data_IF_885745847549
#
_entry.id   IF_885745847549
#
_cell.length_a   1.000
_cell.length_b   1.000
_cell.length_c   1.000
_cell.angle_alpha   90.00
_cell.angle_beta   90.00
_cell.angle_gamma   90.00
#
_symmetry.space_group_name_H-M   'P 1'
#
loop_
_entity.id
_entity.type
_entity.pdbx_description
1 polymer ?
#
# COMPACT_ATOMS: atom_id res chain seq x y z
N UNK A 1 14.72 12.67 -10.26
CA UNK A 1 13.63 13.40 -10.80
C UNK A 1 13.95 14.80 -10.47
N UNK A 2 14.09 15.70 -11.31
CA UNK A 2 14.09 17.38 -10.95
C UNK A 2 13.33 18.68 -11.64
N UNK A 3 12.56 17.69 -12.42
CA UNK A 3 11.44 18.68 -12.68
C UNK A 3 9.95 18.16 -13.47
N UNK A 4 8.83 18.98 -13.08
CA UNK A 4 7.64 18.12 -13.54
C UNK A 4 7.58 17.65 -14.94
N UNK A 5 7.98 17.81 -15.63
CA UNK A 5 7.80 16.99 -17.28
C UNK A 5 8.63 15.53 -16.83
N UNK A 6 9.88 15.72 -16.05
CA UNK A 6 10.53 14.34 -15.81
C UNK A 6 9.23 13.56 -14.98
N UNK A 7 8.61 14.21 -13.84
CA UNK A 7 7.52 13.65 -13.12
C UNK A 7 6.37 12.66 -13.86
N UNK A 8 6.34 13.44 -14.89
CA UNK A 8 5.26 12.12 -15.69
C UNK A 8 5.83 11.32 -16.84
N UNK A 9 7.21 11.04 -17.10
CA UNK A 9 7.81 10.14 -17.88
C UNK A 9 8.44 8.77 -16.18
N UNK A 10 8.40 9.43 -15.55
CA UNK A 10 8.78 8.46 -13.97
C UNK A 10 7.57 7.97 -13.45
N UNK A 11 6.07 8.44 -13.23
CA UNK A 11 4.82 8.18 -13.45
C UNK A 11 4.49 7.28 -14.33
N UNK A 12 4.87 7.46 -15.89
CA UNK A 12 4.78 6.52 -16.86
C UNK A 12 5.39 4.88 -16.84
N UNK A 13 6.66 5.03 -15.95
CA UNK A 13 7.68 4.10 -16.22
C UNK A 13 7.83 2.90 -15.41
N UNK A 14 6.81 2.71 -14.67
CA UNK A 14 6.03 1.69 -13.92
C UNK A 14 5.13 1.80 -12.36
N UNK A 15 4.68 0.56 -11.61
CA UNK A 15 4.13 0.25 -10.99
C UNK A 15 4.85 0.61 -9.42
N UNK A 16 4.82 1.75 -9.42
CA UNK A 16 4.90 2.62 -8.29
C UNK A 16 3.91 2.24 -6.88
N UNK A 17 4.33 2.09 -5.87
CA UNK A 17 4.12 1.68 -4.68
C UNK A 17 3.80 2.99 -3.85
N UNK A 18 4.28 3.90 -3.70
CA UNK A 18 3.69 4.91 -3.20
C UNK A 18 5.21 6.24 -3.87
N UNK A 19 4.27 7.35 -3.54
CA UNK A 19 5.26 8.40 -4.44
C UNK A 19 5.79 9.49 -3.23
N UNK A 20 6.41 10.00 -3.29
CA UNK A 20 6.93 10.98 -2.11
C UNK A 20 7.37 12.47 -3.45
N UNK A 21 6.45 13.41 -2.73
CA UNK A 21 6.22 14.59 -3.78
C UNK A 21 6.65 15.63 -3.10
N UNK A 22 8.08 16.19 -3.79
CA UNK A 22 7.89 17.53 -2.85
C UNK A 22 7.36 18.47 -3.66
N UNK A 23 6.95 19.87 -2.76
CA UNK A 23 5.92 20.76 -3.22
C UNK A 23 7.09 22.04 -3.94
N UNK A 24 8.01 21.83 -3.49
CA UNK A 24 9.66 22.97 -3.88
C UNK A 24 10.10 22.65 -5.67
N UNK A 25 9.25 22.17 -6.33
CA UNK A 25 9.62 21.37 -7.57
C UNK A 25 9.77 22.83 -8.11
N UNK A 26 10.62 22.91 -9.20
CA UNK A 26 11.30 24.06 -9.95
C UNK A 26 10.40 23.57 -11.22
N UNK A 27 9.75 24.53 -12.14
CA UNK A 27 9.26 24.95 -13.38
C UNK A 27 7.20 24.34 -12.95
N UNK A 28 7.16 23.18 -12.40
CA UNK A 28 5.71 22.77 -12.32
C UNK A 28 5.68 22.55 -10.84
N UNK A 29 4.54 23.16 -9.92
CA UNK A 29 4.52 22.72 -8.78
C UNK A 29 3.91 21.51 -8.17
N UNK A 30 4.71 20.99 -7.65
CA UNK A 30 4.14 19.62 -6.74
C UNK A 30 2.61 19.34 -6.54
N UNK A 31 1.92 20.48 -6.38
CA UNK A 31 0.43 20.16 -6.39
C UNK A 31 -0.25 20.68 -7.83
N UNK A 32 0.14 20.92 -8.84
CA UNK A 32 -0.37 20.55 -10.11
C UNK A 32 0.17 19.25 -10.61
N UNK A 33 1.14 18.45 -10.08
CA UNK A 33 1.39 17.05 -10.47
C UNK A 33 0.55 15.84 -9.57
N UNK A 34 -0.13 16.51 -8.39
CA UNK A 34 -0.61 15.56 -7.59
C UNK A 34 -2.37 16.01 -8.42
N UNK A 35 -2.87 17.03 -8.61
CA UNK A 35 -4.02 16.96 -9.46
C UNK A 35 -4.53 16.33 -10.98
N UNK A 36 -2.80 16.53 -11.36
CA UNK A 36 -3.08 15.42 -12.83
C UNK A 36 -2.73 14.06 -12.39
N UNK A 37 -2.03 13.46 -11.57
CA UNK A 37 -2.24 12.40 -11.39
C UNK A 37 -3.75 11.60 -10.53
N UNK A 38 -4.33 12.53 -9.78
CA UNK A 38 -5.67 12.18 -9.30
C UNK A 38 -6.57 12.60 -10.56
N UNK A 39 -6.73 13.22 -11.33
CA UNK A 39 -7.49 13.09 -12.83
C UNK A 39 -7.58 12.40 -13.45
N UNK A 40 -6.13 11.47 -13.35
CA UNK A 40 -6.28 10.35 -14.20
C UNK A 40 -6.48 9.25 -13.63
N UNK A 41 -7.03 9.30 -12.23
CA UNK A 41 -8.02 8.04 -11.46
C UNK A 41 -6.61 7.04 -10.60
N UNK A 42 -4.98 7.65 -10.75
CA UNK A 42 -4.02 6.72 -10.28
C UNK A 42 -4.16 6.46 -8.54
N UNK A 43 -4.32 5.44 -8.31
CA UNK A 43 -4.86 5.22 -6.43
C UNK A 43 -3.14 5.27 -5.57
N UNK A 44 -2.13 5.32 -6.47
CA UNK A 44 -1.24 5.74 -5.56
C UNK A 44 -1.27 5.96 -4.63
N UNK A 45 -0.39 6.20 -3.77
CA UNK A 45 0.00 7.05 -2.18
C UNK A 45 0.44 7.67 -2.48
N UNK A 46 0.43 9.15 -2.46
CA UNK A 46 1.06 10.30 -2.04
C UNK A 46 1.33 10.85 -0.97
N UNK A 47 2.93 10.69 -0.43
CA UNK A 47 3.56 11.75 1.07
C UNK A 47 3.66 12.75 0.22
N UNK A 48 3.13 14.39 0.19
CA UNK A 48 3.36 15.46 0.08
C UNK A 48 4.75 16.05 1.25
N UNK A 49 5.78 16.55 0.79
CA UNK A 49 6.77 17.76 1.92
C UNK A 49 6.94 18.45 1.37
N UNK A 50 6.54 19.18 2.54
CA UNK A 50 6.16 20.97 2.49
C UNK A 50 7.31 21.49 3.27
N UNK A 51 7.31 22.84 2.69
CA UNK A 51 8.04 23.89 4.00
C UNK A 51 7.06 24.45 4.41
N UNK A 52 5.83 24.60 4.34
CA UNK A 52 4.98 25.16 5.06
C UNK A 52 3.96 24.12 6.11
N UNK A 53 4.17 24.23 7.68
CA UNK A 53 3.73 23.47 7.88
C UNK A 53 2.83 23.94 8.96
N UNK A 54 1.60 25.25 8.50
CA UNK A 54 1.08 25.59 8.93
C UNK A 54 -0.49 24.50 8.81
N UNK A 55 -1.67 24.85 9.27
CA UNK A 55 -2.89 23.97 9.13
C UNK A 55 -3.37 24.02 8.02
N UNK A 56 -4.09 25.52 7.96
CA UNK A 56 -4.49 25.95 6.30
C UNK A 56 -3.89 25.14 5.18
N UNK A 57 -2.14 25.24 5.11
CA UNK A 57 -2.15 24.85 4.01
C UNK A 57 -1.90 23.17 4.02
N UNK A 58 -1.74 22.25 5.04
CA UNK A 58 -2.00 20.84 5.22
C UNK A 58 -3.05 20.42 4.85
N UNK A 59 -4.95 21.22 5.02
CA UNK A 59 -5.69 20.91 4.88
C UNK A 59 -6.14 21.35 3.65
N UNK A 60 -6.25 22.45 3.06
CA UNK A 60 -6.01 22.27 1.65
C UNK A 60 -5.38 21.31 0.84
N UNK A 61 -4.04 20.90 1.02
CA UNK A 61 -3.34 19.89 0.72
C UNK A 61 -4.07 18.62 0.54
N UNK A 62 -4.50 18.03 1.92
CA UNK A 62 -5.20 16.99 2.13
C UNK A 62 -6.69 16.95 0.94
N UNK A 63 -7.08 17.90 0.58
CA UNK A 63 -8.75 17.99 0.25
C UNK A 63 -8.69 17.85 -1.31
N UNK A 64 -6.75 18.46 -1.47
CA UNK A 64 -6.06 18.01 -3.06
C UNK A 64 -5.67 16.60 -3.48
N UNK A 65 -5.97 15.46 -2.69
CA UNK A 65 -5.49 14.41 -2.81
C UNK A 65 -4.39 13.23 -2.68
N UNK A 66 -4.21 14.53 -2.02
CA UNK A 66 -2.64 13.60 -1.03
C UNK A 66 -3.02 12.79 0.38
N UNK A 67 -2.09 11.61 0.25
CA UNK A 67 -2.62 10.78 1.92
C UNK A 67 -2.12 11.18 2.92
N UNK A 68 -0.86 12.12 2.62
CA UNK A 68 -0.15 12.59 4.48
C UNK A 68 0.48 13.76 3.76
N UNK A 69 0.43 14.34 4.49
CA UNK A 69 1.87 15.78 4.93
C UNK A 69 2.89 16.01 5.42
N UNK A 70 4.15 15.57 4.82
CA UNK A 70 5.28 16.36 5.81
C UNK A 70 6.13 17.17 6.22
N UNK A 71 6.03 18.02 7.05
CA UNK A 71 6.73 19.17 6.88
C UNK A 71 8.36 19.61 7.05
N UNK A 72 9.04 20.11 6.73
CA UNK A 72 10.42 20.16 6.58
C UNK A 72 10.91 21.02 7.74
N UNK A 73 12.50 20.92 8.62
CA UNK A 73 12.44 19.89 8.03
C UNK A 73 12.19 18.70 8.75
N UNK A 74 12.25 17.61 8.37
CA UNK A 74 11.97 16.01 8.98
C UNK A 74 13.00 15.39 9.62
N UNK A 75 12.32 13.75 10.61
CA UNK A 75 13.29 13.38 10.90
C UNK A 75 13.17 12.10 9.84
N UNK A 76 14.16 11.11 9.53
CA UNK A 76 13.68 10.09 8.53
C UNK A 76 13.11 8.95 9.20
N UNK A 77 13.24 8.69 10.09
CA UNK A 77 12.37 7.75 11.08
C UNK A 77 10.54 8.27 10.95
N UNK A 78 10.75 9.24 10.93
CA UNK A 78 9.39 9.67 10.68
C UNK A 78 8.78 9.74 9.16
N UNK A 79 9.72 9.95 8.23
CA UNK A 79 9.32 9.55 6.80
C UNK A 79 8.64 8.12 7.02
N UNK A 80 9.83 7.21 7.16
CA UNK A 80 9.67 5.92 7.46
C UNK A 80 8.43 5.49 7.69
N UNK A 81 8.08 6.08 9.24
CA UNK A 81 7.05 5.77 9.53
C UNK A 81 5.64 5.87 8.77
N UNK A 82 5.57 7.34 8.18
CA UNK A 82 4.39 7.09 7.32
C UNK A 82 4.22 6.54 6.35
N UNK A 83 5.86 6.58 5.79
CA UNK A 83 5.68 5.37 3.99
C UNK A 83 4.90 3.65 4.50
N UNK A 84 5.35 3.23 5.88
CA UNK A 84 5.08 2.10 6.50
C UNK A 84 3.40 2.17 6.70
N UNK A 85 2.72 3.69 7.09
CA UNK A 85 1.49 3.46 7.01
C UNK A 85 0.93 3.87 5.78
N UNK A 86 1.22 4.47 5.08
CA UNK A 86 0.84 4.43 3.78
C UNK A 86 0.73 3.27 3.19
N UNK A 87 1.91 2.46 2.65
CA UNK A 87 1.79 1.43 2.57
C UNK A 87 0.84 0.30 2.52
N UNK A 88 0.92 0.37 4.14
CA UNK A 88 -0.30 -0.86 4.76
C UNK A 88 -1.60 -0.22 4.51
N UNK A 89 -1.96 1.02 3.98
CA UNK A 89 -3.22 1.35 3.47
C UNK A 89 -3.55 0.82 2.30
N UNK A 90 -2.27 1.32 1.42
CA UNK A 90 -3.18 0.97 -0.18
C UNK A 90 -2.21 -0.21 -0.37
N UNK A 91 -1.79 -1.52 0.38
CA UNK A 91 -2.60 -3.05 0.06
C UNK A 91 -3.65 -3.67 0.99
N UNK A 92 -4.09 -3.19 2.01
CA UNK A 92 -5.46 -2.89 2.02
C UNK A 92 -6.58 -2.61 1.28
N UNK A 93 -6.37 -1.71 0.54
CA UNK A 93 -6.82 -0.95 -0.73
C UNK A 93 -6.78 -1.86 -2.25
N UNK A 94 -5.87 -2.51 -2.22
CA UNK A 94 -5.67 -2.96 -3.67
C UNK A 94 -5.82 -4.68 -3.45
N UNK A 95 -6.79 -5.24 -3.70
CA UNK A 95 -7.57 -6.83 -3.85
C UNK A 95 -7.29 -7.40 -3.09
N UNK A 96 -8.44 -7.27 -2.12
CA UNK A 96 -7.95 -8.03 -0.55
C UNK A 96 -8.48 -9.47 -0.77
N UNK A 97 -8.06 -10.25 -1.68
CA UNK A 97 -8.52 -11.60 -2.39
C UNK A 97 -7.62 -12.14 -2.89
N UNK A 98 -7.31 -13.12 -2.41
CA UNK A 98 -6.33 -13.98 -3.08
C UNK A 98 -6.80 -15.21 -3.65
N UNK A 99 -6.77 -15.39 -4.74
CA UNK A 99 -7.95 -16.45 -5.83
C UNK A 99 -6.77 -18.09 -6.24
N UNK A 100 -7.07 -19.09 -5.59
CA UNK A 100 -6.13 -20.15 -6.44
C UNK A 100 -7.30 -20.89 -6.78
N UNK A 101 -7.75 -20.57 -8.16
CA UNK A 101 -8.77 -21.26 -8.72
C UNK A 101 -9.95 -20.73 -8.10
N UNK A 102 -11.34 -22.03 -8.23
CA UNK A 102 -12.30 -21.80 -7.26
C UNK A 102 -11.99 -21.10 -5.51
N UNK A 103 -10.84 -21.90 -5.04
CA UNK A 103 -10.43 -21.10 -3.61
C UNK A 103 -10.08 -19.67 -3.28
N UNK A 104 -10.80 -19.08 -2.54
CA UNK A 104 -10.49 -17.34 -2.06
C UNK A 104 -10.57 -17.09 -0.77
N UNK A 105 -9.58 -16.04 -0.64
CA UNK A 105 -9.13 -15.73 0.84
C UNK A 105 -9.37 -14.65 0.60
N UNK A 106 -10.28 -13.82 1.64
CA UNK A 106 -10.41 -12.68 1.99
C UNK A 106 -9.26 -12.04 2.79
N UNK A 107 -8.44 -11.31 2.83
CA UNK A 107 -7.10 -11.32 3.91
C UNK A 107 -8.07 -10.46 4.83
N UNK A 108 -8.62 -9.71 4.21
CA UNK A 108 -9.46 -8.61 5.33
C UNK A 108 -10.05 -9.24 6.56
N UNK A 109 -11.00 -10.26 5.94
CA UNK A 109 -11.89 -10.25 6.95
C UNK A 109 -11.31 -11.86 7.69
N UNK A 110 -9.82 -12.50 6.79
CA UNK A 110 -9.29 -13.65 7.11
C UNK A 110 -10.24 -14.80 6.88
N UNK A 111 -11.24 -14.76 6.04
CA UNK A 111 -11.59 -16.01 5.86
C UNK A 111 -11.30 -16.62 4.44
N UNK A 112 -11.84 -18.02 4.47
CA UNK A 112 -11.52 -18.77 2.84
C UNK A 112 -13.25 -19.15 2.33
N UNK A 113 -13.10 -19.10 1.27
CA UNK A 113 -14.36 -19.44 0.36
C UNK A 113 -14.10 -20.29 -0.76
N UNK A 114 -14.89 -21.23 -1.06
CA UNK A 114 -14.76 -22.21 -2.17
C UNK A 114 -16.18 -22.25 -2.84
N UNK A 115 -15.84 -21.79 -4.50
CA UNK A 115 -17.27 -22.00 -5.16
C UNK A 115 -18.12 -20.81 -4.38
N UNK A 116 -17.39 -19.49 -3.76
CA UNK A 116 -18.24 -18.71 -3.32
C UNK A 116 -19.13 -18.96 -1.71
N UNK A 117 -18.94 -20.12 -1.47
CA UNK A 117 -18.93 -20.49 -0.18
C UNK A 117 -18.15 -20.73 1.28
N UNK A 118 -18.29 -19.99 2.19
CA UNK A 118 -17.46 -20.07 3.20
C UNK A 118 -16.75 -21.26 3.72
N UNK A 119 -15.72 -21.48 3.98
CA UNK A 119 -15.29 -22.71 4.61
C UNK A 119 -14.88 -22.62 6.24
N UNK A 120 -15.31 -23.88 6.70
CA UNK A 120 -15.59 -23.29 8.15
C UNK A 120 -14.17 -24.42 8.33
N UNK A 121 -13.28 -23.91 8.84
CA UNK A 121 -11.94 -24.64 9.06
C UNK A 121 -11.39 -24.48 10.72
N UNK A 122 -10.93 -25.52 11.26
CA UNK A 122 -10.11 -25.50 12.44
C UNK A 122 -8.62 -23.95 12.44
N UNK A 123 -8.64 -24.27 13.50
CA UNK A 123 -7.16 -22.84 13.50
C UNK A 123 -6.34 -23.40 13.00
N UNK A 124 -6.07 -24.57 12.80
CA UNK A 124 -4.74 -25.02 12.13
C UNK A 124 -4.70 -25.43 10.91
N UNK A 125 -6.42 -25.59 10.52
CA UNK A 125 -6.40 -25.67 8.83
C UNK A 125 -6.48 -24.67 8.36
N UNK A 126 -7.00 -23.54 8.72
CA UNK A 126 -6.90 -22.30 8.47
C UNK A 126 -5.48 -21.71 8.34
N UNK A 127 -4.17 -22.23 9.58
CA UNK A 127 -2.98 -21.69 9.04
C UNK A 127 -2.55 -22.29 8.57
N UNK A 128 -2.11 -23.46 7.82
CA UNK A 128 -1.99 -24.26 7.11
C UNK A 128 -2.44 -23.41 5.75
N UNK A 129 -3.58 -23.27 5.53
CA UNK A 129 -3.79 -22.88 3.70
C UNK A 129 -3.44 -21.55 3.98
N UNK A 130 -3.25 -20.34 5.08
CA UNK A 130 -2.92 -19.37 4.59
C UNK A 130 -1.28 -19.31 4.25
N UNK A 131 -0.94 -19.44 4.93
CA UNK A 131 0.62 -20.21 5.10
C UNK A 131 0.49 -20.27 3.28
N UNK A 132 -0.09 -21.36 2.50
CA UNK A 132 -0.13 -21.52 1.22
C UNK A 132 -0.16 -20.66 0.36
N UNK A 133 -1.72 -20.22 0.52
CA UNK A 133 -2.41 -19.10 -0.58
C UNK A 133 -1.80 -17.59 -0.21
N UNK A 134 -0.94 -17.60 0.53
CA UNK A 134 -0.26 -16.21 0.35
C UNK A 134 1.08 -16.36 -0.19
N UNK A 135 1.63 -17.57 -0.29
CA UNK A 135 2.79 -17.93 -0.96
C UNK A 135 2.70 -18.92 -2.72
N UNK A 136 1.21 -19.02 -3.10
CA UNK A 136 0.53 -19.67 -4.14
C UNK A 136 1.76 -19.60 -5.33
N UNK A 137 2.03 -20.57 -6.23
CA UNK A 137 2.66 -20.49 -7.61
C UNK A 137 4.66 -21.06 -6.85
N UNK A 138 4.49 -20.65 -5.28
CA UNK A 138 5.69 -21.60 -4.72
C UNK A 138 5.74 -23.03 -3.86
N UNK A 139 6.76 -24.15 -3.87
CA UNK A 139 6.39 -24.76 -3.03
C UNK A 139 7.05 -24.49 -1.79
N UNK A 140 6.25 -24.64 -0.73
CA UNK A 140 6.27 -24.63 0.53
C UNK A 140 7.27 -25.86 1.56
N UNK A 141 8.10 -25.74 1.81
CA UNK A 141 8.51 -26.77 2.52
C UNK A 141 7.69 -27.54 3.29
N UNK A 142 8.07 -28.59 3.91
CA UNK A 142 7.15 -29.35 5.53
C UNK A 142 7.91 -28.17 6.61
N UNK A 143 9.13 -27.83 6.74
CA UNK A 143 9.65 -27.46 8.37
C UNK A 143 8.97 -25.65 7.83
N UNK A 144 8.47 -24.58 6.55
CA UNK A 144 8.50 -24.11 6.86
C UNK A 144 7.03 -23.74 7.38
N UNK A 145 6.24 -24.66 6.80
CA UNK A 145 5.14 -24.92 7.37
C UNK A 145 4.58 -25.36 8.89
N UNK A 146 5.85 -26.25 9.50
CA UNK A 146 5.69 -26.26 10.57
C UNK A 146 5.99 -25.15 11.85
N UNK A 147 7.06 -24.48 11.27
CA UNK A 147 7.25 -23.14 12.18
C UNK A 147 6.12 -22.25 12.00
N UNK A 148 5.35 -22.01 10.73
CA UNK A 148 4.35 -20.81 10.93
C UNK A 148 3.38 -21.79 11.80
N UNK A 149 2.81 -23.11 12.16
CA UNK A 149 1.71 -23.21 12.70
C UNK A 149 2.47 -23.70 14.43
N UNK A 150 3.11 -23.85 15.03
CA UNK A 150 3.57 -23.98 16.18
C UNK A 150 3.15 -22.78 17.14
N UNK A 151 2.94 -21.43 16.56
CA UNK A 151 2.75 -20.24 17.06
C UNK A 151 1.31 -20.71 17.57
N UNK A 152 0.69 -21.22 17.09
CA UNK A 152 -1.27 -21.78 17.48
C UNK A 152 -1.01 -22.55 18.67
N UNK A 153 -0.29 -23.35 19.25
CA UNK A 153 -0.38 -24.58 20.18
C UNK A 153 0.16 -24.01 21.91
N UNK A 154 0.73 -22.87 21.87
CA UNK A 154 0.63 -22.42 22.75
C UNK A 154 0.27 -20.80 23.27
#
# INVERSE_FOLDING_TARGET
>A
VHDGEDVEHALAAGDHALIILDLALPRMGGMEVLKRLRARGNPVPVIVLTANASLDGRVKGLNEGADDYLAKPFQIEELEARIRVQLRRANDRTAPVISCGDLVFDTNTRLFSLGGAALSLTPREHAVLEQLVVKAGRTVSKAALSTAIYDFDT
#
